data_IF_454327379058
#
_entry.id   IF_454327379058
#
_cell.length_a   1.000
_cell.length_b   1.000
_cell.length_c   1.000
_cell.angle_alpha   90.00
_cell.angle_beta   90.00
_cell.angle_gamma   90.00
#
_symmetry.space_group_name_H-M   'P 1'
#
loop_
_entity.id
_entity.type
_entity.pdbx_description
1 polymer ?
#
# COMPACT_ATOMS: atom_id res chain seq x y z
N UNK A 1 -19.03 4.80 -9.91
CA UNK A 1 -18.71 3.70 -11.19
C UNK A 1 -17.01 4.03 -11.27
N UNK A 2 -16.14 3.05 -11.01
CA UNK A 2 -14.30 3.08 -11.58
C UNK A 2 -14.78 2.48 -13.11
N UNK A 3 -14.34 3.59 -13.92
CA UNK A 3 -13.62 3.34 -14.96
C UNK A 3 -12.09 2.84 -14.90
N UNK A 4 -11.98 1.69 -15.42
CA UNK A 4 -10.42 1.21 -15.58
C UNK A 4 -9.49 2.50 -15.89
N UNK A 5 -8.72 2.38 -15.72
CA UNK A 5 -7.20 3.34 -16.32
C UNK A 5 -7.06 3.30 -17.69
N UNK A 6 -7.50 2.17 -18.20
CA UNK A 6 -7.76 1.72 -19.98
C UNK A 6 -8.87 2.30 -20.58
N UNK A 7 -9.59 2.54 -19.77
CA UNK A 7 -11.16 2.68 -20.16
C UNK A 7 -11.33 4.79 -20.09
N UNK A 8 -10.28 5.11 -19.04
CA UNK A 8 -10.28 6.90 -19.11
C UNK A 8 -9.04 7.01 -20.19
N UNK A 9 -8.10 6.19 -19.97
CA UNK A 9 -7.26 5.92 -21.55
C UNK A 9 -8.07 6.31 -22.82
N UNK A 10 -9.13 5.29 -23.04
CA UNK A 10 -10.07 5.34 -24.45
C UNK A 10 -10.78 7.03 -24.87
N UNK A 11 -11.07 7.43 -23.57
CA UNK A 11 -11.72 8.74 -23.29
C UNK A 11 -10.97 9.86 -23.68
N UNK A 12 -9.68 9.79 -23.62
CA UNK A 12 -8.38 10.96 -23.73
C UNK A 12 -8.29 11.69 -22.17
N UNK A 13 -8.72 10.88 -21.57
CA UNK A 13 -8.38 11.26 -20.01
C UNK A 13 -7.02 10.99 -19.83
N UNK A 14 -6.17 11.47 -20.25
CA UNK A 14 -4.56 11.24 -19.52
C UNK A 14 -5.04 10.88 -18.08
N UNK A 15 -5.13 10.06 -17.92
CA UNK A 15 -4.42 9.14 -16.78
C UNK A 15 -3.10 9.43 -16.41
N UNK A 16 -2.90 9.90 -15.02
CA UNK A 16 -1.53 9.60 -14.57
C UNK A 16 -0.81 8.35 -14.13
N UNK A 17 0.03 7.97 -15.04
CA UNK A 17 0.56 6.67 -15.03
C UNK A 17 1.46 6.67 -14.10
N UNK A 18 1.16 6.19 -12.84
CA UNK A 18 2.62 5.86 -11.95
C UNK A 18 3.15 5.25 -11.89
N UNK A 19 4.56 6.02 -11.43
CA UNK A 19 5.45 5.56 -11.57
C UNK A 19 5.49 4.06 -10.87
N UNK A 20 6.79 2.68 -11.73
CA UNK A 20 6.40 1.53 -11.21
C UNK A 20 7.13 1.43 -9.72
N UNK A 21 7.98 2.48 -9.31
CA UNK A 21 8.38 2.69 -8.05
C UNK A 21 6.87 3.25 -6.64
N UNK A 22 6.18 4.00 -7.91
CA UNK A 22 4.75 4.61 -6.66
C UNK A 22 4.48 2.80 -6.61
N UNK A 23 4.00 2.11 -7.64
CA UNK A 23 3.10 1.05 -7.94
C UNK A 23 3.75 -0.60 -6.83
N UNK A 24 4.90 -0.33 -7.21
CA UNK A 24 5.77 -1.10 -5.72
C UNK A 24 5.17 -1.00 -4.10
N UNK A 25 5.71 0.66 -4.15
CA UNK A 25 4.95 1.36 -3.06
C UNK A 25 3.48 0.49 -2.41
N UNK A 26 2.44 0.67 -3.03
CA UNK A 26 0.96 0.70 -3.34
C UNK A 26 0.71 -1.22 -3.23
N UNK A 27 1.82 -1.69 -3.94
CA UNK A 27 1.42 -3.26 -3.82
C UNK A 27 1.90 -3.91 -2.34
N UNK A 28 3.40 -3.29 -1.76
CA UNK A 28 3.61 -3.53 -0.68
C UNK A 28 2.92 -3.26 0.66
N UNK A 29 2.68 -1.95 0.57
CA UNK A 29 1.64 -1.08 1.84
C UNK A 29 0.42 -2.02 1.52
N UNK A 30 -0.25 -2.50 0.48
CA UNK A 30 -1.51 -3.29 0.60
C UNK A 30 -1.02 -4.79 1.31
N UNK A 31 -0.22 -5.25 0.51
CA UNK A 31 0.16 -6.79 0.96
C UNK A 31 0.57 -6.96 2.63
N UNK A 32 1.35 -5.98 3.62
CA UNK A 32 1.05 -6.11 4.93
C UNK A 32 0.43 -5.16 5.50
N UNK A 33 -0.16 -4.78 5.40
CA UNK A 33 -1.23 -3.73 6.06
C UNK A 33 -2.80 -4.64 6.01
N UNK A 34 -3.27 -5.91 5.14
CA UNK A 34 -4.67 -5.66 4.67
C UNK A 34 -4.19 -7.39 4.81
N UNK A 35 -5.39 -7.92 5.72
CA UNK A 35 -5.31 -9.40 6.00
C UNK A 35 -6.17 -10.02 4.97
N UNK A 36 -6.54 -11.50 4.84
CA UNK A 36 -7.63 -11.97 4.49
C UNK A 36 -8.65 -11.27 4.84
N UNK A 37 -9.91 -11.54 4.57
CA UNK A 37 -11.06 -10.71 5.19
C UNK A 37 -11.04 -8.99 5.06
N UNK A 38 -10.27 -8.65 4.46
CA UNK A 38 -10.34 -7.13 4.25
C UNK A 38 -9.62 -6.34 5.10
N UNK A 39 -9.47 -6.88 6.77
CA UNK A 39 -9.48 -6.25 7.67
C UNK A 39 -7.62 -5.43 7.61
N UNK A 40 -7.38 -4.14 7.98
CA UNK A 40 -6.54 -3.73 8.08
C UNK A 40 -5.42 -3.91 9.90
N UNK A 41 -4.37 -4.05 9.47
CA UNK A 41 -3.72 -4.40 10.39
C UNK A 41 -2.44 -3.31 10.47
N UNK A 42 -1.27 -3.27 11.50
CA UNK A 42 -0.12 -2.62 11.62
C UNK A 42 0.84 -3.69 10.87
N UNK A 43 1.91 -3.34 10.64
CA UNK A 43 2.95 -4.17 9.72
C UNK A 43 3.65 -5.21 11.16
N UNK A 44 3.52 -4.81 12.64
CA UNK A 44 4.11 -5.21 13.65
C UNK A 44 3.42 -6.78 13.93
N UNK A 45 1.76 -6.67 13.74
CA UNK A 45 0.79 -7.74 13.48
C UNK A 45 1.17 -8.65 12.74
N UNK A 46 1.16 -8.20 11.55
CA UNK A 46 1.47 -8.67 10.47
C UNK A 46 2.91 -9.76 10.21
N UNK A 47 3.98 -9.00 10.97
CA UNK A 47 4.85 -9.26 11.19
C UNK A 47 5.10 -10.91 12.07
N UNK A 48 4.46 -10.49 12.80
CA UNK A 48 3.83 -11.83 14.12
C UNK A 48 3.04 -12.95 13.61
N UNK A 49 2.06 -12.42 12.78
CA UNK A 49 1.64 -13.82 11.59
C UNK A 49 2.68 -14.54 11.10
N UNK A 50 3.48 -13.93 10.24
CA UNK A 50 4.37 -14.35 9.50
C UNK A 50 5.47 -15.13 9.92
N UNK A 51 5.77 -14.71 12.11
CA UNK A 51 6.79 -16.10 12.34
C UNK A 51 5.66 -16.94 12.83
N UNK A 52 4.81 -16.64 13.34
CA UNK A 52 3.85 -17.05 13.84
C UNK A 52 3.80 -18.79 13.19
N UNK A 53 3.49 -18.53 11.85
CA UNK A 53 3.39 -19.06 10.68
C UNK A 53 4.72 -20.15 10.39
N UNK A 54 5.37 -19.47 9.77
CA UNK A 54 6.96 -20.36 9.31
C UNK A 54 8.02 -20.37 10.58
N UNK A 55 7.48 -19.65 11.39
CA UNK A 55 8.81 -19.59 12.93
C UNK A 55 9.97 -18.68 12.49
N UNK A 56 10.59 -18.35 13.43
CA UNK A 56 11.72 -17.56 13.22
C UNK A 56 12.68 -17.12 12.27
N UNK A 57 13.37 -18.87 12.23
CA UNK A 57 14.52 -19.32 11.64
C UNK A 57 13.95 -19.04 10.48
N UNK A 58 13.26 -19.22 9.93
CA UNK A 58 12.37 -19.22 8.46
C UNK A 58 13.02 -18.09 7.83
N UNK A 59 13.15 -18.74 6.55
CA UNK A 59 13.60 -17.41 5.53
C UNK A 59 12.91 -16.25 4.84
N UNK A 60 11.47 -16.78 5.15
CA UNK A 60 10.61 -15.86 5.27
C UNK A 60 10.46 -14.61 6.12
N UNK A 61 10.46 -14.86 7.35
CA UNK A 61 10.57 -14.13 8.42
C UNK A 61 11.90 -13.38 8.66
N UNK A 62 12.86 -13.90 8.40
CA UNK A 62 14.21 -12.93 8.12
C UNK A 62 14.01 -12.32 7.12
N UNK A 63 13.74 -12.39 5.73
CA UNK A 63 13.45 -11.40 4.95
C UNK A 63 12.72 -10.35 5.14
N UNK A 64 11.35 -10.44 5.61
CA UNK A 64 10.21 -9.78 6.66
C UNK A 64 11.18 -8.89 8.02
N UNK A 65 12.15 -9.78 8.65
CA UNK A 65 12.64 -9.04 9.80
C UNK A 65 14.02 -8.27 9.27
N UNK A 66 15.05 -8.21 7.98
CA UNK A 66 16.13 -7.41 7.25
C UNK A 66 14.55 -6.32 6.80
N UNK A 67 13.60 -6.64 5.81
CA UNK A 67 13.34 -5.82 5.16
C UNK A 67 12.34 -4.31 5.97
N UNK A 68 12.18 -4.84 7.42
CA UNK A 68 11.14 -3.75 8.19
C UNK A 68 11.60 -2.62 8.20
N UNK A 69 12.99 -1.84 8.56
CA UNK A 69 13.06 -0.72 8.05
C UNK A 69 12.86 0.53 6.96
N UNK A 70 13.00 -0.63 5.75
CA UNK A 70 12.51 -0.30 4.40
C UNK A 70 10.40 -0.41 4.41
N UNK A 71 10.08 -1.02 4.73
CA UNK A 71 8.65 -1.53 4.97
C UNK A 71 8.01 -0.56 5.85
N UNK A 72 8.06 -0.26 7.18
CA UNK A 72 8.12 0.97 7.70
C UNK A 72 7.99 2.26 7.07
N UNK A 73 9.01 2.52 6.30
CA UNK A 73 9.21 4.00 5.86
C UNK A 73 8.17 3.94 4.57
N UNK A 74 8.49 2.65 3.51
CA UNK A 74 6.93 2.71 2.43
C UNK A 74 5.65 3.15 3.01
N UNK A 75 4.96 2.63 4.41
CA UNK A 75 3.80 2.33 4.54
C UNK A 75 3.88 3.88 5.46
N UNK A 76 4.36 4.57 6.02
CA UNK A 76 4.46 5.79 5.90
C UNK A 76 4.75 7.38 5.11
N UNK A 77 5.36 7.06 3.67
CA UNK A 77 5.15 7.50 2.70
C UNK A 77 3.50 7.15 1.79
N UNK A 78 3.33 6.39 1.74
CA UNK A 78 1.64 6.05 1.52
C UNK A 78 0.67 6.71 2.26
N UNK A 79 0.88 6.31 3.47
CA UNK A 79 0.06 7.53 4.23
C UNK A 79 0.21 8.84 4.17
N UNK A 80 1.40 9.48 3.95
CA UNK A 80 1.28 10.62 3.82
C UNK A 80 0.96 10.80 2.23
N UNK A 81 0.90 10.31 1.61
CA UNK A 81 0.41 10.51 0.34
C UNK A 81 -1.53 9.97 0.66
N UNK A 82 -1.60 9.56 1.16
CA UNK A 82 -3.23 9.09 1.08
C UNK A 82 -3.63 10.40 1.94
N UNK A 83 -3.44 10.85 3.01
CA UNK A 83 -3.58 12.04 3.84
C UNK A 83 -3.53 13.28 2.85
N UNK A 84 -2.74 13.55 2.19
CA UNK A 84 -3.00 15.06 0.85
C UNK A 84 -3.93 14.59 0.47
N UNK A 85 -3.97 13.69 -0.30
CA UNK A 85 -5.57 13.36 -1.35
C UNK A 85 -6.73 13.58 -0.43
N UNK A 86 -7.09 12.92 0.79
CA UNK A 86 -8.08 13.26 1.21
C UNK A 86 -8.28 14.69 1.58
N UNK A 87 -7.30 15.87 2.01
CA UNK A 87 -7.21 16.93 2.13
C UNK A 87 -7.72 17.46 0.42
N UNK A 88 -7.24 17.12 -0.17
CA UNK A 88 -7.63 17.65 -1.54
C UNK A 88 -8.79 17.31 -1.81
N UNK A 89 -9.42 16.36 -1.58
CA UNK A 89 -10.92 15.69 -2.50
C UNK A 89 -11.64 16.65 -1.46
N UNK A 90 -11.38 16.68 -0.20
CA UNK A 90 -12.25 17.96 0.64
C UNK A 90 -12.56 18.89 0.44
N UNK A 91 -11.28 19.70 -0.17
CA UNK A 91 -10.76 20.53 -1.04
C UNK A 91 -12.12 21.08 -1.86
N UNK A 92 -11.64 19.92 -2.72
CA UNK A 92 -12.64 20.18 -4.29
C UNK A 92 -14.67 19.88 -3.94
N UNK A 93 -14.57 19.30 -2.54
CA UNK A 93 -16.19 19.04 -2.41
C UNK A 93 -16.90 20.35 -1.77
N UNK A 94 -16.39 21.38 -1.31
CA UNK A 94 -16.62 22.48 -0.35
C UNK A 94 -16.97 23.91 -1.75
N UNK A 95 -16.35 23.57 -2.92
CA UNK A 95 -17.50 24.36 -4.44
C UNK A 95 -18.62 23.67 -5.25
#
# INVERSE_FOLDING_TARGET
HSNSPEQAGLLGIDGVIASDDLIAKLITYWDVQVLQGGQVVDYDTRFNEIVARYGDNHIVSQAHFLARPRIKKILAEVDELLDKTTLEMNSLAVD
#
